data_IF_355512166571
#
_entry.id   IF_355512166571
#
_cell.length_a   1.000
_cell.length_b   1.000
_cell.length_c   1.000
_cell.angle_alpha   90.00
_cell.angle_beta   90.00
_cell.angle_gamma   90.00
#
_symmetry.space_group_name_H-M   'P 1'
#
loop_
_entity.id
_entity.type
_entity.pdbx_description
1 polymer ?
#
# COMPACT_ATOMS: atom_id res chain seq x y z
N UNK A 1 -5.25 19.07 0.67
CA UNK A 1 -4.58 20.27 0.65
C UNK A 1 -4.88 21.18 1.40
N UNK A 2 -3.94 21.98 2.13
CA UNK A 2 -4.31 22.91 3.34
C UNK A 2 -4.67 24.02 2.34
N UNK A 3 -5.77 24.53 3.00
CA UNK A 3 -6.84 25.09 2.51
C UNK A 3 -6.12 27.31 2.28
N UNK A 4 -4.68 27.21 3.47
CA UNK A 4 -4.03 28.65 3.30
C UNK A 4 -3.04 28.43 3.52
N UNK A 5 -2.31 29.79 3.44
CA UNK A 5 -0.77 29.97 4.10
C UNK A 5 -0.39 29.74 5.01
N UNK A 6 -1.77 30.07 6.13
CA UNK A 6 -1.90 30.26 7.74
C UNK A 6 -1.71 28.41 8.03
N UNK A 7 -2.36 27.97 7.20
CA UNK A 7 -2.47 26.25 7.51
C UNK A 7 -0.74 25.66 6.97
N UNK A 8 -0.41 26.19 6.39
CA UNK A 8 1.33 25.69 6.04
C UNK A 8 1.80 25.88 6.81
N UNK A 9 1.96 27.01 7.14
CA UNK A 9 2.78 27.91 8.59
C UNK A 9 2.48 26.61 10.10
N UNK A 10 1.35 26.60 10.06
CA UNK A 10 1.17 25.41 10.99
C UNK A 10 1.57 23.85 11.16
N UNK A 11 1.55 23.81 9.73
CA UNK A 11 2.27 22.24 9.55
C UNK A 11 3.89 22.56 9.61
N UNK A 12 4.76 23.54 9.12
CA UNK A 12 5.85 23.88 9.36
C UNK A 12 6.66 24.10 10.63
N UNK A 13 5.66 24.45 11.63
CA UNK A 13 5.71 25.01 13.18
C UNK A 13 5.68 23.09 13.90
N UNK A 14 5.08 22.68 12.95
CA UNK A 14 4.56 21.09 13.68
C UNK A 14 6.13 19.71 13.41
N UNK A 15 6.88 20.10 12.19
CA UNK A 15 7.92 20.15 12.01
C UNK A 15 8.86 20.15 12.78
N UNK A 16 9.02 21.82 12.62
CA UNK A 16 10.39 22.22 13.38
C UNK A 16 10.11 21.66 15.10
N UNK A 17 9.15 21.96 15.64
CA UNK A 17 8.80 20.84 16.77
C UNK A 17 9.34 19.50 16.66
N UNK A 18 9.08 18.71 15.29
CA UNK A 18 9.50 17.47 15.40
C UNK A 18 11.26 17.39 15.26
N UNK A 19 11.80 18.17 14.63
CA UNK A 19 12.73 17.93 14.24
C UNK A 19 13.37 18.20 16.02
N UNK A 20 13.32 19.44 16.42
CA UNK A 20 13.83 19.36 18.06
C UNK A 20 13.56 18.31 19.33
N UNK A 21 12.64 18.00 18.90
CA UNK A 21 12.45 16.39 19.39
C UNK A 21 13.29 15.55 19.15
N UNK A 22 13.40 14.86 18.09
CA UNK A 22 14.40 14.10 17.21
C UNK A 22 16.18 14.53 18.06
N UNK A 23 16.40 16.13 17.93
CA UNK A 23 17.77 16.01 17.68
C UNK A 23 18.28 15.75 19.70
N UNK A 24 17.34 16.15 20.03
CA UNK A 24 16.99 15.86 21.89
C UNK A 24 16.75 14.22 22.25
N UNK A 25 15.95 13.45 21.25
CA UNK A 25 16.23 12.13 21.33
C UNK A 25 17.65 11.64 21.50
N UNK A 26 18.25 12.13 19.97
CA UNK A 26 19.31 11.77 19.73
C UNK A 26 20.79 12.15 21.07
N UNK A 27 20.83 13.37 20.87
CA UNK A 27 21.58 13.97 21.98
C UNK A 27 21.36 12.71 23.53
N UNK A 28 19.97 12.43 23.50
CA UNK A 28 19.90 11.51 25.11
C UNK A 28 20.28 10.13 25.18
N UNK A 29 20.11 9.79 23.51
CA UNK A 29 20.40 8.24 23.50
C UNK A 29 22.14 7.86 24.03
N UNK A 30 22.72 8.77 23.98
CA UNK A 30 24.19 8.84 24.62
C UNK A 30 23.82 8.40 25.78
N UNK A 31 23.26 8.41 26.92
CA UNK A 31 22.71 7.64 28.13
C UNK A 31 21.88 5.89 28.22
N UNK A 32 22.54 5.08 28.87
CA UNK A 32 22.23 3.93 28.56
C UNK A 32 20.39 3.11 28.73
N UNK A 33 20.13 4.30 29.33
CA UNK A 33 19.00 3.86 30.01
C UNK A 33 17.75 4.80 29.32
N UNK A 34 17.67 5.56 28.31
CA UNK A 34 16.96 5.89 27.34
C UNK A 34 17.36 5.59 26.01
N UNK A 35 18.68 4.77 25.59
CA UNK A 35 18.91 4.16 24.60
C UNK A 35 17.40 3.08 24.41
N UNK A 36 16.93 3.02 25.50
CA UNK A 36 15.80 1.72 25.04
C UNK A 36 14.51 1.97 24.20
N UNK A 37 14.19 3.07 24.95
CA UNK A 37 13.28 3.67 24.77
C UNK A 37 13.59 4.30 22.97
N UNK A 38 14.26 4.91 22.91
CA UNK A 38 14.85 5.10 21.40
C UNK A 38 14.73 4.48 20.73
N UNK A 39 15.76 3.12 20.83
CA UNK A 39 15.62 1.90 19.49
C UNK A 39 14.05 1.87 19.53
N UNK A 40 13.18 1.69 20.65
CA UNK A 40 12.04 1.27 20.42
C UNK A 40 11.02 1.83 19.75
N UNK A 41 11.11 3.31 19.80
CA UNK A 41 10.50 4.08 19.07
C UNK A 41 10.96 4.18 17.27
N UNK A 42 12.45 4.34 17.09
CA UNK A 42 12.78 3.92 15.97
C UNK A 42 12.74 2.76 15.26
N UNK A 43 12.70 1.50 15.79
CA UNK A 43 12.01 0.16 15.08
C UNK A 43 10.67 0.49 14.99
N UNK A 44 9.40 1.06 15.96
CA UNK A 44 8.10 0.92 15.52
C UNK A 44 8.37 2.04 14.07
N UNK A 45 8.67 3.07 14.05
CA UNK A 45 8.86 4.16 12.98
C UNK A 45 9.19 2.91 11.16
N UNK A 46 10.29 2.40 11.68
CA UNK A 46 11.06 1.71 10.88
C UNK A 46 9.95 0.89 10.22
N UNK A 47 9.18 -0.16 11.25
CA UNK A 47 8.56 -1.04 10.68
C UNK A 47 7.26 -0.30 9.92
N UNK A 48 6.52 0.49 10.67
CA UNK A 48 5.57 1.31 10.03
C UNK A 48 5.84 1.70 8.38
N UNK A 49 6.95 2.43 8.36
CA UNK A 49 7.55 2.85 7.07
C UNK A 49 7.52 1.86 6.11
N UNK A 50 8.27 0.51 6.57
CA UNK A 50 8.42 -0.45 5.74
C UNK A 50 7.38 -1.59 5.30
N UNK A 51 6.27 -1.33 6.22
CA UNK A 51 4.83 -2.00 5.56
C UNK A 51 3.90 -0.97 4.76
N UNK A 52 4.22 0.43 4.89
CA UNK A 52 3.92 1.12 3.72
C UNK A 52 4.35 1.54 2.48
N UNK A 53 5.87 1.22 2.59
CA UNK A 53 6.70 0.94 1.22
C UNK A 53 6.31 -0.03 0.06
N UNK A 54 5.66 -1.36 1.54
CA UNK A 54 5.92 -2.32 0.76
C UNK A 54 4.20 -2.62 0.22
N UNK A 55 3.14 -2.22 0.99
CA UNK A 55 1.80 -1.57 -0.06
C UNK A 55 2.30 -0.44 -1.16
N UNK A 56 3.00 0.51 -1.13
CA UNK A 56 3.20 1.24 -2.07
C UNK A 56 3.47 0.39 -3.63
N UNK A 57 4.81 -0.74 -3.24
CA UNK A 57 4.78 -2.21 -4.17
C UNK A 57 3.87 -2.42 -4.74
N UNK A 58 2.99 -3.02 -4.05
CA UNK A 58 1.50 -3.85 -4.55
C UNK A 58 0.72 -2.88 -5.42
N UNK A 59 0.64 -1.63 -4.70
CA UNK A 59 -0.28 -0.97 -5.80
C UNK A 59 0.13 -0.68 -6.66
N UNK A 60 1.74 -0.31 -7.10
CA UNK A 60 2.43 -0.11 -8.68
C UNK A 60 2.15 -1.38 -9.60
N UNK A 61 1.81 -2.60 -8.66
CA UNK A 61 1.65 -4.14 -9.75
C UNK A 61 0.08 -3.35 -9.87
N UNK A 62 -0.71 -3.34 -8.99
CA UNK A 62 -1.97 -3.50 -9.50
C UNK A 62 -2.73 -2.13 -10.48
N UNK A 63 -1.89 -0.58 -10.27
CA UNK A 63 -2.02 -0.07 -11.60
C UNK A 63 -1.27 -0.40 -12.49
N UNK A 64 -0.32 -0.89 -12.61
CA UNK A 64 -0.22 -1.86 -14.12
C UNK A 64 -0.87 -3.01 -14.71
N UNK A 65 -1.48 -3.54 -14.13
CA UNK A 65 -2.16 -4.86 -14.42
C UNK A 65 -3.77 -3.86 -14.94
N UNK A 66 -4.28 -2.59 -14.40
CA UNK A 66 -5.03 -1.87 -14.27
C UNK A 66 -5.11 -1.70 -15.52
N UNK A 67 -4.17 -0.34 -15.86
CA UNK A 67 -3.96 0.20 -17.38
C UNK A 67 -3.63 -0.98 -18.35
N UNK A 68 -3.07 -1.83 -18.60
CA UNK A 68 -3.17 -2.98 -19.30
C UNK A 68 -4.68 -3.55 -19.63
N UNK A 69 -5.63 -3.65 -18.90
CA UNK A 69 -6.79 -4.57 -18.68
C UNK A 69 -7.72 -2.86 -19.48
N UNK A 70 -7.90 -2.40 -18.57
CA UNK A 70 -9.08 -0.64 -18.19
C UNK A 70 -8.50 0.39 -19.61
N UNK A 71 -7.43 0.07 -20.27
CA UNK A 71 -6.64 0.92 -21.27
C UNK A 71 -7.28 2.55 -20.70
N UNK A 72 -7.35 2.76 -19.43
CA UNK A 72 -7.59 3.82 -18.85
C UNK A 72 -7.32 3.49 -17.55
N UNK A 73 -6.42 5.36 -17.19
CA UNK A 73 -6.39 5.27 -15.62
C UNK A 73 -7.17 5.41 -14.64
N UNK A 74 -6.83 4.86 -13.39
CA UNK A 74 -8.01 5.23 -12.24
C UNK A 74 -7.66 6.56 -11.87
N UNK A 75 -8.47 8.00 -11.56
CA UNK A 75 -7.82 8.99 -11.44
C UNK A 75 -8.40 9.81 -10.70
N UNK A 76 -8.15 10.65 -9.68
CA UNK A 76 -8.96 11.39 -8.61
C UNK A 76 -8.56 11.30 -7.42
N UNK A 77 -8.53 11.95 -5.79
CA UNK A 77 -8.69 12.09 -4.90
C UNK A 77 -8.37 10.33 -4.44
N UNK A 78 -9.47 9.77 -4.37
CA UNK A 78 -9.36 8.59 -3.99
C UNK A 78 -9.11 7.67 -5.00
N UNK A 79 -7.99 7.27 -6.57
CA UNK A 79 -7.89 6.61 -7.24
C UNK A 79 -7.25 5.54 -6.31
N UNK A 80 -6.63 5.38 -5.22
CA UNK A 80 -6.06 4.03 -4.50
C UNK A 80 -6.87 3.21 -4.25
N UNK A 81 -8.17 3.57 -3.48
CA UNK A 81 -9.27 2.89 -3.05
C UNK A 81 -9.83 2.21 -4.93
N UNK A 82 -9.83 3.17 -5.32
CA UNK A 82 -11.28 2.47 -6.40
C UNK A 82 -10.22 1.44 -7.68
N UNK A 83 -8.37 1.82 -7.50
CA UNK A 83 -7.98 0.63 -8.23
C UNK A 83 -7.88 -0.51 -7.32
N UNK A 84 -7.76 -0.89 -6.26
CA UNK A 84 -8.02 -2.08 -5.25
C UNK A 84 -9.59 -2.30 -5.71
N UNK A 85 -10.52 -2.01 -5.39
CA UNK A 85 -11.62 -2.42 -5.79
C UNK A 85 -12.09 -2.66 -7.52
N UNK A 86 -11.69 -1.87 -8.51
CA UNK A 86 -11.06 -2.56 -9.77
C UNK A 86 -10.74 -3.97 -10.05
N UNK A 87 -9.85 -3.76 -9.36
CA UNK A 87 -8.78 -5.27 -9.32
C UNK A 87 -9.59 -6.19 -8.74
N UNK A 88 -10.70 -6.32 -7.53
CA UNK A 88 -11.17 -7.18 -7.36
C UNK A 88 -12.63 -7.49 -7.53
N UNK A 89 -13.45 -6.80 -8.83
CA UNK A 89 -14.13 -7.24 -9.17
C UNK A 89 -13.57 -7.91 -10.67
N UNK A 90 -15.09 -9.03 -11.22
CA UNK A 90 -14.76 -9.46 -12.06
C UNK A 90 -16.48 -8.80 -13.07
N UNK A 91 -15.91 -8.41 -14.36
CA UNK A 91 -16.90 -8.05 -14.82
C UNK A 91 -17.13 -8.91 -15.93
N UNK A 92 -18.60 -8.56 -16.13
CA UNK A 92 -19.23 -9.76 -17.12
C UNK A 92 -18.72 -9.99 -18.25
N UNK A 93 -17.37 -9.19 -18.94
CA UNK A 93 -16.66 -9.48 -20.24
C UNK A 93 -15.90 -10.83 -19.59
N UNK A 94 -15.54 -11.88 -19.80
CA UNK A 94 -14.57 -13.02 -20.27
C UNK A 94 -13.00 -12.74 -20.27
N UNK A 95 -13.08 -11.31 -20.50
CA UNK A 95 -11.68 -10.87 -21.11
C UNK A 95 -11.15 -9.74 -19.93
N UNK A 96 -12.10 -9.69 -18.78
CA UNK A 96 -11.44 -8.71 -17.12
C UNK A 96 -12.06 -9.98 -16.14
N UNK A 97 -11.14 -11.20 -15.78
CA UNK A 97 -11.40 -11.51 -14.77
C UNK A 97 -10.68 -10.53 -13.12
N UNK A 98 -11.18 -10.96 -12.50
CA UNK A 98 -10.52 -10.41 -11.17
C UNK A 98 -9.34 -10.68 -11.10
N UNK A 99 -7.99 -10.32 -10.81
CA UNK A 99 -7.14 -9.80 -10.05
C UNK A 99 -6.76 -10.15 -9.06
N UNK A 100 -7.82 -9.88 -8.36
CA UNK A 100 -7.85 -10.66 -6.84
C UNK A 100 -8.53 -10.42 -6.15
N UNK A 101 -8.97 -11.63 -4.99
CA UNK A 101 -10.24 -11.48 -4.67
C UNK A 101 -10.58 -10.72 -3.60
N UNK A 102 -12.14 -10.70 -3.30
CA UNK A 102 -12.63 -9.64 -2.48
C UNK A 102 -11.94 -9.33 -1.20
N UNK A 103 -12.18 -10.26 -0.63
CA UNK A 103 -11.10 -10.45 0.53
C UNK A 103 -10.31 -10.07 1.01
N UNK A 104 -8.87 -10.06 -0.06
CA UNK A 104 -7.80 -9.76 -0.64
C UNK A 104 -7.70 -7.99 -0.60
N UNK A 105 -9.02 -7.74 -1.38
CA UNK A 105 -9.03 -6.52 -1.43
C UNK A 105 -9.49 -5.47 0.06
N UNK A 106 -10.12 -6.16 0.42
CA UNK A 106 -10.48 -5.68 1.59
C UNK A 106 -9.09 -5.08 2.88
N UNK A 107 -8.32 -6.47 3.05
CA UNK A 107 -6.90 -6.45 3.58
C UNK A 107 -6.33 -5.29 2.91
N UNK A 108 -6.01 -5.23 1.74
CA UNK A 108 -5.07 -3.97 0.75
C UNK A 108 -5.98 -3.08 0.62
N UNK A 109 -7.51 -2.41 1.21
CA UNK A 109 -7.76 -1.45 1.87
C UNK A 109 -7.14 -0.61 2.83
N UNK A 110 -7.34 -1.67 4.13
CA UNK A 110 -6.76 -1.08 5.75
C UNK A 110 -5.23 -0.81 5.03
N UNK A 111 -4.41 -1.80 3.87
CA UNK A 111 -2.52 -1.31 4.54
C UNK A 111 -2.96 -0.03 3.67
N UNK A 112 -4.00 0.35 2.48
CA UNK A 112 -4.08 1.55 1.94
C UNK A 112 -4.38 2.79 2.85
N UNK A 113 -5.31 2.68 3.76
CA UNK A 113 -5.63 3.99 4.56
C UNK A 113 -4.08 3.73 5.64
N UNK A 114 -3.53 2.54 6.15
CA UNK A 114 -2.17 2.53 7.27
C UNK A 114 -1.22 3.51 6.34
N UNK A 115 -0.75 3.41 4.54
CA UNK A 115 -0.03 4.18 4.56
C UNK A 115 0.02 5.42 4.69
N UNK A 116 -1.66 5.63 4.33
CA UNK A 116 -1.90 7.86 4.04
C UNK A 116 -1.48 7.92 5.79
N UNK A 117 -1.94 7.23 6.65
CA UNK A 117 -1.86 7.42 7.85
C UNK A 117 -0.01 7.80 8.17
N UNK A 118 0.71 6.47 7.84
CA UNK A 118 2.39 6.67 7.37
C UNK A 118 2.58 7.79 6.95
N UNK A 119 2.20 8.40 5.73
CA UNK A 119 2.80 9.18 4.94
C UNK A 119 2.18 10.73 5.24
N UNK A 120 0.97 10.87 6.84
CA UNK A 120 0.47 12.00 7.23
C UNK A 120 1.22 12.10 8.62
N UNK A 121 1.46 11.23 9.20
CA UNK A 121 1.56 11.80 11.01
C UNK A 121 2.93 11.80 10.86
N UNK A 122 3.76 12.77 11.67
CA UNK A 122 4.77 12.85 12.46
C UNK A 122 4.85 11.81 13.21
N UNK A 123 6.37 10.90 13.38
CA UNK A 123 6.51 9.65 13.96
C UNK A 123 6.03 9.94 15.18
N UNK A 124 5.59 10.74 16.00
CA UNK A 124 5.05 10.99 17.59
C UNK A 124 3.60 10.38 17.80
N UNK A 125 3.35 10.01 16.97
CA UNK A 125 1.70 9.78 16.97
C UNK A 125 1.22 8.22 16.38
N UNK A 126 2.56 7.36 16.13
CA UNK A 126 2.52 6.42 15.84
C UNK A 126 2.01 5.31 17.02
N UNK A 127 0.79 4.75 16.94
CA UNK A 127 -0.02 3.54 17.65
C UNK A 127 0.47 1.87 17.26
N UNK A 128 1.38 1.70 18.20
CA UNK A 128 2.31 0.27 17.97
C UNK A 128 1.08 -0.64 17.93
N UNK A 129 0.03 -0.79 18.24
CA UNK A 129 -1.10 -1.76 17.76
C UNK A 129 -1.45 -1.30 16.64
N UNK A 130 -2.02 -0.64 16.01
CA UNK A 130 -1.83 -0.80 14.41
C UNK A 130 -0.76 -0.83 13.71
N UNK A 131 0.43 -0.48 14.03
CA UNK A 131 1.86 -1.06 13.30
C UNK A 131 1.64 -2.70 13.14
N UNK A 132 2.00 -3.34 14.51
CA UNK A 132 1.54 -4.40 14.33
C UNK A 132 0.57 -4.98 13.67
N UNK A 133 -0.70 -4.62 13.72
CA UNK A 133 -1.88 -4.72 12.94
C UNK A 133 -1.43 -4.94 11.33
N UNK A 134 -0.85 -4.05 11.15
CA UNK A 134 -0.99 -4.00 9.82
C UNK A 134 0.51 -4.42 8.84
N UNK A 135 0.95 -4.77 9.94
CA UNK A 135 2.50 -5.95 9.43
C UNK A 135 2.12 -7.09 9.60
N UNK A 136 0.86 -7.84 10.52
CA UNK A 136 0.58 -9.39 10.33
C UNK A 136 -0.68 -9.02 9.61
N UNK A 137 -1.41 -8.25 9.31
CA UNK A 137 -2.18 -8.20 7.70
C UNK A 137 -1.72 -8.27 6.49
N UNK A 138 -0.28 -7.18 6.27
CA UNK A 138 0.91 -7.83 5.12
C UNK A 138 1.74 -8.75 5.15
N UNK A 139 2.04 -9.44 6.12
CA UNK A 139 2.24 -10.90 6.65
C UNK A 139 1.33 -12.47 5.58
N UNK A 140 0.06 -11.65 5.82
CA UNK A 140 -0.86 -12.82 5.51
C UNK A 140 -1.11 -12.58 3.89
N UNK A 141 -1.56 -10.89 3.69
CA UNK A 141 -1.87 -10.81 2.15
C UNK A 141 -0.94 -10.52 1.04
N UNK A 142 0.37 -10.53 1.78
CA UNK A 142 1.88 -10.32 0.48
C UNK A 142 2.11 -12.21 -0.18
N UNK A 143 1.78 -13.15 0.34
CA UNK A 143 1.52 -14.30 -0.30
C UNK A 143 0.70 -14.87 -1.06
N UNK A 144 -0.63 -13.85 -0.56
CA UNK A 144 -1.97 -14.11 -1.09
C UNK A 144 -1.91 -13.40 -2.89
N UNK A 145 -1.59 -12.24 -2.46
CA UNK A 145 -1.21 -11.15 -3.80
C UNK A 145 -0.15 -11.86 -4.66
N UNK A 146 0.87 -12.03 -3.99
CA UNK A 146 1.80 -13.25 -5.00
C UNK A 146 1.21 -14.42 -6.19
N UNK A 147 0.56 -15.21 -5.06
CA UNK A 147 -0.28 -16.16 -5.76
C UNK A 147 -1.54 -15.49 -6.80
N UNK A 148 -1.66 -14.68 -6.30
CA UNK A 148 -2.89 -14.17 -7.35
C UNK A 148 -2.46 -13.79 -8.77
N UNK A 149 -1.46 -13.03 -8.63
CA UNK A 149 -0.39 -12.16 -9.59
C UNK A 149 0.01 -13.15 -10.55
N UNK A 150 0.50 -14.20 -10.20
CA UNK A 150 0.83 -15.22 -10.79
C UNK A 150 -0.36 -16.28 -12.11
N UNK A 151 -1.29 -16.43 -11.01
CA UNK A 151 -2.57 -17.01 -11.75
C UNK A 151 -3.05 -16.41 -12.77
N UNK A 152 -3.08 -14.89 -12.52
CA UNK A 152 -3.20 -13.53 -13.41
C UNK A 152 -2.25 -13.68 -14.43
N UNK A 153 -1.26 -13.76 -14.71
CA UNK A 153 -0.16 -13.71 -15.34
C UNK A 153 -0.20 -14.77 -16.29
N UNK A 154 -0.89 -16.49 -15.57
CA UNK A 154 -0.72 -17.18 -16.33
C UNK A 154 -1.67 -17.95 -17.31
N UNK A 155 -3.61 -16.72 -16.87
CA UNK A 155 -4.30 -17.00 -17.63
C UNK A 155 -4.06 -15.73 -19.21
N UNK A 156 -3.52 -14.62 -18.99
CA UNK A 156 -3.35 -13.92 -20.03
C UNK A 156 -1.95 -14.03 -20.99
N UNK A 157 -1.01 -14.80 -20.44
CA UNK A 157 -0.13 -15.32 -21.12
C UNK A 157 -0.13 -15.64 -22.84
N UNK A 158 0.49 -14.84 -24.03
CA UNK A 158 0.28 -14.96 -24.88
C UNK A 158 -0.01 -16.28 -25.77
N UNK A 159 0.61 -17.36 -25.01
CA UNK A 159 0.68 -18.90 -25.50
C UNK A 159 -0.75 -19.66 -25.24
N UNK A 160 -1.95 -19.25 -24.54
CA UNK A 160 -3.54 -19.81 -24.25
C UNK A 160 -4.18 -18.81 -25.31
N UNK A 161 -3.57 -17.88 -26.18
CA UNK A 161 -4.26 -16.48 -27.08
C UNK A 161 -4.04 -17.72 -28.70
N UNK A 162 -3.13 -18.57 -28.47
CA UNK A 162 -3.34 -19.48 -29.92
C UNK A 162 -3.86 -21.07 -29.56
N UNK A 163 -3.70 -21.24 -28.72
CA UNK A 163 -4.60 -22.67 -28.45
C UNK A 163 -6.39 -22.62 -28.84
N UNK A 164 -6.84 -21.41 -28.43
CA UNK A 164 -8.38 -20.91 -28.09
C UNK A 164 -8.63 -20.68 -29.91
N UNK A 165 -7.69 -20.21 -30.47
CA UNK A 165 -7.92 -20.01 -32.24
C UNK A 165 -8.16 -20.93 -33.11
N UNK A 166 -6.91 -22.75 -32.74
CA UNK A 166 -7.00 -23.88 -33.26
C UNK A 166 -8.84 -24.67 -32.90
N UNK A 167 -9.52 -23.99 -31.95
CA UNK A 167 -10.74 -24.38 -31.59
C UNK A 167 -11.76 -24.42 -32.25
N UNK A 168 -11.91 -23.46 -32.57
CA UNK A 168 -12.81 -22.59 -33.60
C UNK A 168 -13.10 -22.82 -35.32
N UNK A 169 -12.04 -24.13 -35.57
CA UNK A 169 -12.43 -24.55 -37.22
C UNK A 169 -12.54 -25.61 -37.39
N UNK A 170 -13.60 -26.05 -36.74
CA UNK A 170 -13.80 -27.79 -36.75
C UNK A 170 -15.31 -27.33 -36.14
N UNK A 171 -16.36 -27.16 -37.65
CA UNK A 171 -17.79 -27.16 -36.93
C UNK A 171 -18.36 -26.74 -38.87
#
# INVERSE_FOLDING_TARGET
MPASFEDQLAIVEELLHEVERMARAEKRASSRRSLAAYERELRLAGLAQRVAQAYTMIEGVLAYIARRIDRAPVTGEEWHKQLIWRCSQSFNDRRRPAVISAELGEELLELCEFRHVVRNIYPTRLDESKVRENLERLIRAAPAFGAACRAYAASHSPARKARRRKGTKQG
#
